data_IF_318166438410
#
_entry.id   IF_318166438410
#
_cell.length_a   1.000
_cell.length_b   1.000
_cell.length_c   1.000
_cell.angle_alpha   90.00
_cell.angle_beta   90.00
_cell.angle_gamma   90.00
#
_symmetry.space_group_name_H-M   'P 1'
#
loop_
_entity.id
_entity.type
_entity.pdbx_description
1 polymer ?
#
# COMPACT_ATOMS: atom_id res chain seq x y z
N UNK A 1 4.25 -9.09 -19.05
CA UNK A 1 3.64 -10.27 -18.75
C UNK A 1 2.49 -10.27 -18.96
N UNK A 2 1.41 -9.68 -18.18
CA UNK A 2 -0.15 -9.22 -18.39
C UNK A 2 -0.45 -9.49 -19.87
N UNK A 3 0.08 -8.36 -20.75
CA UNK A 3 -0.60 -8.25 -22.03
C UNK A 3 0.38 -9.35 -23.16
N UNK A 4 1.20 -10.02 -23.00
CA UNK A 4 2.16 -10.50 -24.20
C UNK A 4 2.78 -12.29 -23.51
N UNK A 5 2.39 -12.50 -22.20
CA UNK A 5 3.19 -13.55 -21.99
C UNK A 5 4.60 -13.75 -21.91
N UNK A 6 5.34 -12.99 -21.91
CA UNK A 6 6.63 -12.79 -22.52
C UNK A 6 6.95 -11.79 -21.78
N UNK A 7 8.77 -11.44 -21.38
CA UNK A 7 8.97 -10.01 -21.28
C UNK A 7 10.18 -9.98 -22.50
N UNK A 8 10.30 -7.99 -22.38
CA UNK A 8 11.23 -7.66 -23.66
C UNK A 8 12.36 -7.50 -22.92
N UNK A 9 13.46 -7.03 -23.75
CA UNK A 9 14.57 -6.77 -23.47
C UNK A 9 14.83 -5.74 -22.02
N UNK A 10 13.92 -4.85 -22.28
CA UNK A 10 13.84 -3.90 -21.18
C UNK A 10 13.18 -4.58 -19.57
N UNK A 11 12.16 -5.36 -19.94
CA UNK A 11 11.42 -5.60 -19.09
C UNK A 11 12.53 -7.05 -18.42
N UNK A 12 13.10 -7.67 -18.80
CA UNK A 12 14.09 -8.80 -18.69
C UNK A 12 15.41 -7.80 -17.32
N UNK A 13 15.77 -6.94 -18.34
CA UNK A 13 16.81 -5.80 -17.18
C UNK A 13 16.43 -5.21 -16.12
N UNK A 14 15.12 -4.56 -16.42
CA UNK A 14 14.47 -3.83 -14.97
C UNK A 14 14.09 -5.14 -13.85
N UNK A 15 13.67 -6.58 -14.07
CA UNK A 15 13.39 -7.47 -13.40
C UNK A 15 14.74 -7.92 -12.90
N UNK A 16 15.62 -8.24 -13.73
CA UNK A 16 17.00 -8.62 -13.13
C UNK A 16 17.51 -7.46 -12.16
N UNK A 17 17.79 -6.36 -12.44
CA UNK A 17 17.92 -5.65 -11.27
C UNK A 17 17.02 -5.33 -10.03
N UNK A 18 15.37 -5.31 -9.93
CA UNK A 18 14.96 -5.54 -9.36
C UNK A 18 14.94 -6.54 -7.99
N UNK A 19 15.26 -7.55 -9.04
CA UNK A 19 15.56 -8.85 -7.70
C UNK A 19 17.30 -9.27 -7.49
N UNK A 20 17.95 -7.69 -7.90
CA UNK A 20 19.46 -7.83 -7.36
C UNK A 20 20.00 -8.68 -8.39
N UNK A 21 19.82 -9.07 -8.90
CA UNK A 21 20.62 -10.14 -9.86
C UNK A 21 21.63 -9.36 -10.91
N UNK A 22 21.53 -8.18 -11.35
CA UNK A 22 22.40 -7.18 -11.86
C UNK A 22 22.67 -5.72 -10.97
N UNK A 23 23.68 -5.49 -11.02
CA UNK A 23 24.04 -3.96 -10.86
C UNK A 23 24.69 -3.30 -11.61
N UNK A 24 24.33 -1.43 -11.44
CA UNK A 24 25.28 -0.84 -12.22
C UNK A 24 26.61 -0.48 -11.84
N UNK A 25 27.45 -0.57 -12.63
CA UNK A 25 29.04 0.26 -12.21
C UNK A 25 29.13 1.01 -12.90
N UNK A 26 29.84 1.74 -12.55
CA UNK A 26 30.92 3.19 -13.22
C UNK A 26 31.79 3.27 -12.88
N UNK A 27 33.21 2.80 -12.73
CA UNK A 27 33.98 2.71 -12.31
C UNK A 27 35.08 1.81 -12.66
N UNK A 28 36.26 1.05 -12.14
CA UNK A 28 37.18 0.12 -11.99
C UNK A 28 36.69 -0.96 -11.20
N UNK A 29 36.15 -1.96 -12.41
CA UNK A 29 36.23 -3.64 -11.96
C UNK A 29 37.22 -3.97 -11.33
N UNK A 30 36.70 -4.60 -9.72
CA UNK A 30 37.72 -5.06 -9.01
C UNK A 30 38.38 -6.87 -9.44
N UNK A 31 37.38 -7.48 -10.66
CA UNK A 31 38.20 -8.46 -10.61
C UNK A 31 39.22 -8.40 -12.31
N UNK A 32 39.34 -7.41 -12.68
CA UNK A 32 40.05 -7.06 -13.61
C UNK A 32 41.02 -6.06 -14.00
N UNK A 33 40.79 -4.74 -12.93
CA UNK A 33 41.53 -3.74 -12.92
C UNK A 33 41.10 -3.12 -13.70
N UNK A 34 40.18 -2.87 -14.71
CA UNK A 34 39.71 -1.88 -16.08
C UNK A 34 38.74 -1.08 -15.80
N UNK A 35 38.48 -0.15 -16.29
CA UNK A 35 37.34 0.88 -16.44
C UNK A 35 36.41 0.00 -17.08
N UNK A 36 35.19 0.40 -16.50
CA UNK A 36 34.00 -0.42 -17.25
C UNK A 36 33.10 0.44 -16.37
N UNK A 37 31.77 0.43 -17.78
CA UNK A 37 30.61 1.53 -17.48
C UNK A 37 28.90 0.49 -17.81
N UNK A 38 28.79 -0.09 -16.61
CA UNK A 38 27.12 -0.80 -17.19
C UNK A 38 27.27 -2.11 -16.40
N UNK A 39 26.38 -2.67 -16.67
CA UNK A 39 25.72 -3.80 -15.83
C UNK A 39 27.26 -5.13 -15.56
N UNK A 40 26.92 -5.04 -14.14
CA UNK A 40 27.27 -6.79 -13.62
C UNK A 40 26.86 -7.49 -12.96
N UNK A 41 26.81 -8.80 -12.53
CA UNK A 41 26.44 -9.71 -12.30
C UNK A 41 27.01 -9.09 -10.69
N UNK A 42 25.53 -9.37 -9.76
CA UNK A 42 25.75 -8.76 -8.42
C UNK A 42 26.69 -9.52 -7.42
N UNK A 43 26.34 -11.25 -8.07
CA UNK A 43 27.12 -11.97 -7.22
C UNK A 43 28.86 -12.19 -7.62
N UNK A 44 29.16 -12.57 -8.60
CA UNK A 44 30.22 -12.63 -9.68
C UNK A 44 31.00 -11.55 -10.11
N UNK A 45 30.37 -10.51 -9.59
CA UNK A 45 30.94 -8.69 -10.59
C UNK A 45 31.50 -8.97 -11.75
N UNK A 46 31.64 -10.03 -12.30
CA UNK A 46 31.66 -10.19 -14.13
C UNK A 46 30.51 -9.13 -14.85
N UNK A 47 31.16 -8.70 -15.82
CA UNK A 47 30.59 -7.94 -17.05
C UNK A 47 29.31 -9.02 -17.78
N UNK A 48 27.79 -8.05 -17.52
CA UNK A 48 26.95 -8.24 -18.43
C UNK A 48 26.57 -7.52 -19.30
N UNK A 49 25.87 -7.75 -20.66
CA UNK A 49 25.71 -7.17 -21.97
C UNK A 49 24.10 -7.27 -21.51
N UNK A 50 23.38 -6.06 -21.89
CA UNK A 50 22.41 -6.00 -21.86
C UNK A 50 21.03 -7.28 -22.68
N UNK A 51 21.92 -8.23 -23.77
CA UNK A 51 21.71 -8.32 -24.58
C UNK A 51 21.72 -9.88 -23.47
N UNK A 52 22.41 -10.32 -22.46
CA UNK A 52 22.92 -11.37 -22.21
C UNK A 52 22.01 -11.09 -21.18
N UNK A 53 21.52 -10.29 -20.51
CA UNK A 53 20.42 -10.66 -19.52
C UNK A 53 19.45 -11.21 -19.47
N UNK A 54 18.44 -11.98 -20.62
CA UNK A 54 17.37 -11.97 -20.73
C UNK A 54 18.04 -13.83 -20.84
N UNK A 55 18.64 -14.37 -21.54
CA UNK A 55 19.07 -15.90 -21.73
C UNK A 55 20.02 -16.88 -20.38
N UNK A 56 20.43 -15.95 -19.81
CA UNK A 56 21.22 -15.71 -18.28
C UNK A 56 20.55 -15.70 -17.07
N UNK A 57 19.17 -14.58 -17.25
CA UNK A 57 18.49 -14.32 -15.50
C UNK A 57 17.03 -14.67 -16.35
N UNK A 58 16.89 -15.18 -17.35
CA UNK A 58 14.79 -15.27 -17.52
C UNK A 58 14.19 -16.20 -16.66
N UNK A 59 14.92 -17.50 -16.59
CA UNK A 59 14.59 -18.67 -15.99
C UNK A 59 14.27 -18.59 -14.91
N UNK A 60 15.59 -17.85 -14.12
CA UNK A 60 14.98 -17.62 -12.61
C UNK A 60 14.31 -16.57 -12.46
N UNK A 61 14.27 -15.58 -12.98
CA UNK A 61 13.09 -14.51 -13.04
C UNK A 61 11.40 -14.74 -13.26
N UNK A 62 11.26 -16.06 -13.93
CA UNK A 62 10.10 -16.57 -14.15
C UNK A 62 9.62 -17.54 -12.83
N UNK A 63 10.85 -18.22 -12.19
CA UNK A 63 11.03 -18.77 -11.69
C UNK A 63 10.44 -18.34 -10.05
N UNK A 64 10.86 -17.28 -10.10
CA UNK A 64 11.09 -16.53 -8.49
C UNK A 64 10.01 -14.99 -8.79
N UNK A 65 9.04 -14.89 -9.59
CA UNK A 65 8.78 -13.92 -9.75
C UNK A 65 6.86 -14.31 -9.89
N UNK A 66 5.73 -13.81 -9.52
CA UNK A 66 4.37 -13.74 -9.15
C UNK A 66 4.12 -14.82 -8.59
N UNK A 67 2.64 -15.50 -9.01
CA UNK A 67 1.95 -16.58 -8.30
C UNK A 67 3.25 -17.53 -8.07
N UNK A 68 3.97 -18.60 -6.50
CA UNK A 68 4.76 -18.87 -6.72
C UNK A 68 4.08 -20.08 -5.34
N UNK A 69 4.88 -21.12 -4.95
CA UNK A 69 5.58 -21.50 -3.40
C UNK A 69 5.86 -20.31 -2.84
N UNK A 70 5.09 -20.27 -1.51
CA UNK A 70 5.89 -19.12 -0.66
C UNK A 70 7.19 -19.54 -0.19
N UNK A 71 8.04 -18.79 0.03
CA UNK A 71 9.39 -18.21 -0.13
C UNK A 71 9.60 -17.80 1.29
N UNK A 72 10.05 -18.77 2.41
CA UNK A 72 9.79 -18.19 4.10
C UNK A 72 10.65 -17.05 4.51
N UNK A 73 11.61 -16.52 3.41
CA UNK A 73 12.55 -15.75 3.61
C UNK A 73 11.75 -14.22 3.46
N UNK A 74 10.87 -14.39 2.43
CA UNK A 74 9.99 -13.21 2.12
C UNK A 74 8.61 -12.95 3.15
N UNK A 75 8.30 -13.88 4.08
CA UNK A 75 7.25 -13.56 5.11
C UNK A 75 7.78 -13.94 6.29
N UNK A 76 8.98 -13.27 6.91
CA UNK A 76 9.85 -13.35 8.26
C UNK A 76 9.89 -14.87 8.74
N UNK A 77 10.15 -15.80 8.09
CA UNK A 77 10.50 -17.22 7.88
C UNK A 77 9.62 -18.02 8.47
N UNK A 78 8.19 -17.57 7.63
CA UNK A 78 6.45 -18.07 7.44
C UNK A 78 6.62 -19.52 6.84
N UNK A 79 6.56 -20.24 7.15
CA UNK A 79 6.73 -21.99 6.38
C UNK A 79 5.75 -22.40 6.69
N UNK A 80 4.66 -22.51 5.98
CA UNK A 80 3.47 -23.51 5.80
C UNK A 80 3.43 -24.45 6.35
N UNK A 81 4.32 -25.91 6.24
CA UNK A 81 4.14 -26.96 5.87
C UNK A 81 4.92 -27.16 7.35
N UNK A 82 5.61 -26.20 8.37
CA UNK A 82 6.32 -26.51 9.46
C UNK A 82 5.72 -25.45 10.43
N UNK A 83 4.47 -24.98 10.39
CA UNK A 83 3.84 -23.75 11.29
C UNK A 83 3.68 -23.86 12.93
N UNK A 84 4.53 -23.22 13.55
CA UNK A 84 4.50 -23.12 15.12
C UNK A 84 3.68 -22.53 15.69
N UNK A 85 3.11 -23.50 16.63
CA UNK A 85 1.89 -23.18 17.91
C UNK A 85 2.31 -23.40 19.02
N UNK A 86 1.47 -22.49 19.97
CA UNK A 86 2.06 -23.27 21.44
C UNK A 86 0.98 -23.87 21.72
N UNK A 87 1.16 -25.32 22.37
CA UNK A 87 -0.06 -26.22 22.95
C UNK A 87 -0.11 -26.09 24.66
N UNK A 88 -1.03 -25.38 24.91
CA UNK A 88 -1.34 -25.32 26.24
C UNK A 88 -1.53 -27.38 26.85
N UNK A 89 -0.68 -27.72 27.66
CA UNK A 89 -0.73 -28.91 28.48
C UNK A 89 -0.59 -28.84 30.09
N UNK A 90 -1.00 -29.84 30.56
CA UNK A 90 -1.06 -29.64 32.42
C UNK A 90 0.23 -30.85 32.68
N UNK A 91 1.06 -30.02 33.51
CA UNK A 91 1.74 -31.30 33.74
C UNK A 91 1.65 -32.35 34.91
N UNK A 92 2.02 -33.60 34.46
CA UNK A 92 1.15 -35.01 35.25
C UNK A 92 1.78 -35.26 36.27
N UNK A 93 3.23 -34.95 36.49
CA UNK A 93 4.13 -34.86 37.53
C UNK A 93 5.55 -33.82 37.52
N UNK A 94 5.95 -33.62 38.98
CA UNK A 94 6.91 -32.30 39.34
C UNK A 94 8.24 -32.63 38.60
N UNK A 95 8.03 -31.33 37.60
CA UNK A 95 9.41 -31.15 36.95
C UNK A 95 10.71 -31.27 37.74
N UNK A 96 11.84 -31.66 36.97
CA UNK A 96 13.02 -31.02 37.62
C UNK A 96 13.20 -29.62 38.09
N UNK A 97 13.76 -29.50 38.94
CA UNK A 97 14.52 -28.27 39.41
C UNK A 97 15.46 -27.28 37.98
N UNK A 98 14.94 -25.87 37.71
CA UNK A 98 15.62 -25.09 36.75
C UNK A 98 16.59 -24.06 37.59
N UNK A 99 17.68 -23.12 37.23
CA UNK A 99 18.13 -21.93 37.37
C UNK A 99 17.43 -21.15 36.70
N UNK A 100 17.13 -19.90 37.85
CA UNK A 100 15.99 -18.39 37.06
C UNK A 100 16.79 -17.30 37.83
N UNK A 101 16.68 -16.02 37.68
CA UNK A 101 17.16 -14.79 37.98
C UNK A 101 15.93 -14.69 39.46
N UNK A 102 16.15 -13.68 40.09
CA UNK A 102 15.23 -13.83 41.23
C UNK A 102 13.55 -13.32 40.80
N UNK A 103 14.20 -12.44 39.83
CA UNK A 103 12.92 -11.75 39.31
C UNK A 103 11.70 -12.78 38.72
N UNK A 104 12.35 -13.58 37.60
CA UNK A 104 11.74 -14.48 37.35
C UNK A 104 10.78 -15.33 37.89
N UNK A 105 12.03 -15.71 39.11
CA UNK A 105 11.31 -17.13 40.38
C UNK A 105 10.37 -16.25 41.11
N UNK A 106 10.16 -15.20 41.34
CA UNK A 106 8.94 -14.20 41.38
C UNK A 106 8.15 -14.50 40.43
N UNK A 107 8.28 -13.90 39.49
CA UNK A 107 7.13 -13.78 38.74
C UNK A 107 6.56 -14.74 37.98
N UNK A 108 6.98 -16.17 37.83
CA UNK A 108 6.93 -17.41 37.74
C UNK A 108 5.79 -18.29 38.63
N UNK A 109 6.71 -17.46 40.31
CA UNK A 109 5.52 -17.99 41.54
C UNK A 109 3.76 -17.32 41.27
N UNK A 110 3.94 -16.00 40.98
CA UNK A 110 2.67 -14.90 41.09
C UNK A 110 1.93 -15.41 39.78
N UNK A 111 2.19 -16.20 38.80
CA UNK A 111 1.17 -16.37 37.86
C UNK A 111 1.20 -17.94 38.61
N UNK A 112 2.02 -18.93 38.70
CA UNK A 112 1.51 -20.25 39.12
C UNK A 112 0.89 -20.70 40.23
N UNK A 113 0.95 -19.82 41.52
CA UNK A 113 0.68 -19.90 42.73
C UNK A 113 1.16 -21.28 43.05
N UNK A 114 0.65 -22.23 44.00
CA UNK A 114 0.75 -23.61 44.26
C UNK A 114 1.41 -24.02 43.35
N UNK A 115 0.88 -23.95 42.25
CA UNK A 115 2.04 -25.24 41.36
C UNK A 115 3.15 -24.78 40.65
N UNK A 116 3.63 -23.88 41.25
CA UNK A 116 5.38 -23.28 41.25
C UNK A 116 5.40 -23.42 42.70
N UNK A 117 7.08 -24.29 42.90
CA UNK A 117 8.09 -23.84 44.04
C UNK A 117 9.59 -23.07 43.57
N UNK A 118 9.28 -22.25 44.83
CA UNK A 118 10.96 -20.86 44.43
C UNK A 118 11.81 -21.10 45.90
N UNK A 119 13.15 -21.49 45.72
CA UNK A 119 13.83 -21.49 46.72
C UNK A 119 15.03 -20.51 46.33
N UNK A 120 15.73 -19.92 46.85
CA UNK A 120 17.15 -19.10 46.54
C UNK A 120 18.06 -20.09 46.99
N UNK A 121 19.38 -20.26 45.64
CA UNK A 121 20.36 -21.26 46.05
C UNK A 121 21.52 -20.66 46.32
N UNK A 122 22.97 -20.82 46.71
CA UNK A 122 24.28 -19.91 46.76
C UNK A 122 24.33 -19.23 46.02
N UNK A 123 25.02 -17.98 46.03
CA UNK A 123 25.32 -16.94 45.25
C UNK A 123 24.30 -16.21 44.29
N UNK A 124 22.67 -16.31 44.56
CA UNK A 124 21.59 -15.16 44.18
C UNK A 124 21.56 -15.64 43.19
N UNK A 125 21.45 -17.04 42.55
CA UNK A 125 20.54 -17.50 41.51
C UNK A 125 19.19 -18.13 42.67
N UNK A 126 18.57 -18.22 41.79
CA UNK A 126 17.18 -18.80 42.20
C UNK A 126 16.35 -20.65 41.56
N UNK A 127 16.48 -21.48 42.11
CA UNK A 127 15.49 -22.54 41.88
C UNK A 127 14.18 -22.30 41.73
N UNK A 128 13.31 -22.86 40.34
CA UNK A 128 11.93 -22.97 40.26
C UNK A 128 11.74 -24.14 39.81
N UNK A 129 10.57 -24.96 40.74
CA UNK A 129 10.33 -26.05 39.99
C UNK A 129 9.06 -26.03 40.02
N UNK A 130 8.32 -26.58 38.43
CA UNK A 130 6.80 -26.49 38.47
C UNK A 130 6.28 -28.26 39.18
N UNK A 131 5.31 -27.67 39.59
CA UNK A 131 5.12 -28.58 40.26
C UNK A 131 3.65 -29.53 39.41
N UNK A 132 3.42 -30.89 40.09
CA UNK A 132 1.74 -31.70 39.07
C UNK A 132 0.82 -30.60 39.10
N UNK A 133 0.19 -30.28 38.16
CA UNK A 133 -0.80 -29.16 38.07
C UNK A 133 -0.84 -27.96 37.07
N UNK A 134 0.24 -27.66 37.23
CA UNK A 134 0.86 -26.52 36.36
C UNK A 134 0.43 -26.48 34.97
N UNK A 135 0.65 -25.75 34.47
CA UNK A 135 0.36 -25.32 32.97
C UNK A 135 1.48 -25.10 32.29
N UNK A 136 1.60 -25.58 31.14
CA UNK A 136 2.97 -25.37 30.40
C UNK A 136 2.86 -24.73 29.05
N UNK A 137 3.20 -24.24 28.03
CA UNK A 137 3.10 -24.05 26.49
C UNK A 137 4.51 -24.86 25.52
N UNK A 138 3.97 -25.83 24.95
CA UNK A 138 4.57 -26.55 24.16
C UNK A 138 4.47 -26.68 22.84
N UNK A 139 6.08 -26.21 22.43
CA UNK A 139 5.80 -25.55 20.58
C UNK A 139 5.65 -27.24 19.65
N UNK A 140 4.20 -26.73 18.98
CA UNK A 140 4.49 -27.99 17.97
C UNK A 140 3.83 -27.26 17.13
N UNK A 141 4.55 -27.94 15.21
CA UNK A 141 4.35 -27.72 14.47
C UNK A 141 2.38 -28.52 13.69
N UNK A 142 2.56 -27.40 12.69
CA UNK A 142 0.77 -28.07 12.31
C UNK A 142 1.50 -27.30 10.74
N UNK A 143 0.78 -28.56 10.02
CA UNK A 143 0.77 -28.45 7.98
C UNK A 143 0.19 -27.15 7.68
N UNK A 144 -0.18 -26.53 7.13
CA UNK A 144 -0.46 -25.39 6.24
C UNK A 144 -1.32 -26.36 4.98
N UNK A 145 -2.28 -26.17 4.45
CA UNK A 145 -3.14 -26.17 2.97
C UNK A 145 -3.24 -25.20 1.81
N UNK A 146 -2.28 -24.45 2.60
CA UNK A 146 -2.08 -23.12 1.63
C UNK A 146 -0.46 -22.70 1.48
N UNK A 147 -0.30 -23.25 0.73
CA UNK A 147 1.45 -23.55 -0.05
C UNK A 147 1.50 -22.06 -0.77
N UNK A 148 1.28 -21.31 -1.85
CA UNK A 148 1.47 -20.78 -2.63
C UNK A 148 0.33 -19.63 -2.31
N UNK A 149 0.88 -18.24 -3.28
CA UNK A 149 1.24 -16.73 -3.01
C UNK A 149 1.85 -15.71 -3.86
N UNK A 150 0.82 -14.98 -4.35
CA UNK A 150 1.44 -13.88 -5.37
C UNK A 150 3.01 -13.28 -4.68
N UNK A 151 3.84 -13.53 -4.37
CA UNK A 151 4.71 -12.99 -3.92
C UNK A 151 5.53 -11.46 -4.52
N UNK A 152 5.88 -10.59 -4.07
CA UNK A 152 6.91 -9.99 -4.26
C UNK A 152 7.96 -10.51 -5.34
N UNK A 153 8.73 -10.22 -6.46
CA UNK A 153 9.72 -10.58 -6.76
C UNK A 153 10.70 -11.18 -5.99
N UNK A 154 11.03 -12.16 -5.64
CA UNK A 154 12.23 -12.77 -4.61
C UNK A 154 14.23 -11.46 -5.20
N UNK A 155 14.84 -11.08 -3.94
CA UNK A 155 15.25 -10.01 -4.10
C UNK A 155 14.98 -8.88 -4.24
N UNK A 156 13.78 -8.30 -4.24
CA UNK A 156 13.49 -7.23 -4.33
C UNK A 156 14.08 -6.64 -2.80
N UNK A 157 14.34 -5.05 -2.88
CA UNK A 157 14.93 -4.56 -1.73
C UNK A 157 14.13 -3.02 -1.87
N UNK A 158 13.93 -2.41 -0.59
CA UNK A 158 13.72 -0.99 -0.82
C UNK A 158 14.85 0.01 -0.94
N UNK A 159 16.09 -0.45 -0.29
CA UNK A 159 17.19 0.15 -0.41
C UNK A 159 17.77 0.41 -1.99
N UNK A 160 17.36 -0.96 -2.42
CA UNK A 160 18.02 -0.48 -4.35
C UNK A 160 17.20 0.99 -5.11
N UNK A 161 16.08 1.34 -4.63
CA UNK A 161 14.94 2.43 -4.76
C UNK A 161 15.56 3.52 -4.23
N UNK A 162 16.47 3.43 -2.97
CA UNK A 162 16.90 4.33 -2.22
C UNK A 162 16.72 4.82 -1.27
N UNK A 163 15.80 3.89 -0.91
CA UNK A 163 15.05 3.88 0.51
C UNK A 163 16.19 3.62 1.71
N UNK A 164 16.36 4.95 2.26
CA UNK A 164 17.69 4.69 3.77
C UNK A 164 17.40 3.31 4.71
N UNK A 165 18.20 2.49 4.65
CA UNK A 165 18.63 1.16 5.55
C UNK A 165 18.21 1.28 6.58
N UNK A 166 18.30 2.43 7.58
CA UNK A 166 17.32 2.14 9.12
C UNK A 166 16.07 2.96 8.92
N UNK A 167 15.30 3.91 7.71
CA UNK A 167 13.96 3.42 7.12
C UNK A 167 14.00 2.43 7.23
N UNK A 168 14.16 1.54 6.12
CA UNK A 168 14.17 0.57 5.96
C UNK A 168 13.28 -1.06 6.65
N UNK A 169 14.35 -0.96 7.89
CA UNK A 169 14.13 -1.02 9.18
C UNK A 169 13.12 -1.06 10.33
N UNK A 170 13.00 0.50 9.69
CA UNK A 170 12.31 0.93 10.78
C UNK A 170 10.39 0.75 10.26
N UNK A 171 10.16 0.57 9.14
CA UNK A 171 8.61 0.79 8.59
C UNK A 171 8.57 -0.49 8.53
N UNK A 172 7.26 -0.71 8.81
CA UNK A 172 6.62 -2.18 7.49
C UNK A 172 6.68 -1.83 6.43
N UNK A 173 6.89 -3.19 6.31
CA UNK A 173 6.71 -3.69 4.54
C UNK A 173 6.01 -2.75 3.66
N UNK A 174 4.46 -2.89 4.09
CA UNK A 174 3.37 -1.68 3.54
C UNK A 174 4.14 -0.63 3.11
N UNK A 175 4.58 -0.09 4.24
CA UNK A 175 5.34 1.47 3.86
C UNK A 175 6.48 1.40 3.00
N UNK A 176 7.31 0.52 3.15
CA UNK A 176 8.32 0.07 1.53
C UNK A 176 7.75 0.20 0.42
N UNK A 177 6.41 -0.71 0.17
CA UNK A 177 5.97 -0.72 -0.80
C UNK A 177 5.34 0.66 -1.25
N UNK A 178 4.71 1.27 -0.13
CA UNK A 178 3.78 2.56 -0.42
C UNK A 178 4.85 3.63 -1.32
N UNK A 179 6.19 3.66 -0.25
CA UNK A 179 7.05 4.82 -0.77
C UNK A 179 7.59 4.88 -2.64
N UNK A 180 7.91 3.20 -2.74
CA UNK A 180 8.55 2.75 -4.16
C UNK A 180 7.44 3.60 -4.86
N UNK A 181 6.20 2.91 -4.74
CA UNK A 181 5.06 2.82 -6.23
C UNK A 181 4.74 4.56 -5.75
N UNK A 182 4.96 5.14 -4.97
CA UNK A 182 4.33 6.81 -4.58
C UNK A 182 5.47 7.57 -5.39
N UNK A 183 6.76 7.01 -5.56
CA UNK A 183 7.68 8.02 -6.53
C UNK A 183 7.71 7.30 -8.26
N UNK A 184 7.82 6.24 -8.00
CA UNK A 184 7.55 5.65 -9.33
C UNK A 184 5.59 6.43 -10.24
N UNK A 185 4.90 6.70 -9.45
CA UNK A 185 3.94 7.42 -9.78
C UNK A 185 3.95 8.69 -10.12
N UNK A 186 4.84 9.57 -9.24
CA UNK A 186 5.25 10.67 -9.30
C UNK A 186 6.36 10.78 -10.89
N UNK A 187 7.02 9.87 -10.66
CA UNK A 187 7.82 9.88 -12.20
C UNK A 187 7.02 9.79 -13.61
N UNK A 188 6.55 8.94 -12.88
CA UNK A 188 5.40 8.20 -14.45
C UNK A 188 4.26 9.74 -14.64
N UNK A 189 4.02 11.04 -13.43
CA UNK A 189 3.54 12.17 -13.62
C UNK A 189 4.50 13.28 -13.64
N UNK A 190 5.65 13.01 -14.73
CA UNK A 190 6.40 13.95 -14.90
C UNK A 190 7.22 14.58 -13.59
N UNK A 191 6.91 13.83 -12.72
CA UNK A 191 7.26 14.67 -11.45
C UNK A 191 8.89 14.39 -10.76
N UNK A 192 9.72 14.83 -10.71
CA UNK A 192 10.85 14.88 -9.86
C UNK A 192 11.51 15.01 -8.93
N UNK A 193 11.15 16.09 -9.06
CA UNK A 193 11.17 16.35 -7.14
C UNK A 193 9.71 17.05 -6.89
N UNK A 194 9.17 15.73 -5.73
CA UNK A 194 7.54 16.60 -5.37
C UNK A 194 7.24 17.92 -4.75
N UNK A 195 8.35 18.42 -4.71
CA UNK A 195 8.24 19.91 -4.28
C UNK A 195 8.30 20.83 -5.85
N UNK A 196 8.32 20.73 -6.74
CA UNK A 196 7.55 21.34 -7.91
C UNK A 196 6.48 21.56 -8.05
N UNK A 197 5.35 20.81 -7.07
CA UNK A 197 3.99 21.30 -6.97
C UNK A 197 3.71 22.53 -6.58
N UNK A 198 4.58 22.78 -5.30
CA UNK A 198 4.43 24.18 -4.83
C UNK A 198 5.06 25.46 -5.14
N UNK A 199 5.45 25.16 -6.40
CA UNK A 199 5.41 26.80 -7.38
C UNK A 199 4.06 26.56 -8.16
N UNK A 200 3.20 25.84 -8.26
CA UNK A 200 1.93 26.04 -9.26
C UNK A 200 0.41 25.66 -8.11
N UNK A 201 0.97 25.32 -6.60
CA UNK A 201 -0.55 24.70 -5.74
C UNK A 201 0.41 25.44 -4.51
N UNK A 202 -0.87 25.66 -3.42
CA UNK A 202 -0.99 26.15 -2.37
C UNK A 202 -0.26 24.80 -1.85
N UNK A 203 0.18 24.73 -0.46
CA UNK A 203 1.47 24.01 0.04
C UNK A 203 0.09 22.50 0.60
N UNK A 204 -1.82 23.50 1.10
CA UNK A 204 -2.65 22.72 1.16
C UNK A 204 -3.49 22.34 0.12
N UNK A 205 -3.27 22.03 -0.84
CA UNK A 205 -3.74 21.78 -2.50
C UNK A 205 -3.64 20.28 -2.64
N UNK A 206 -2.10 19.95 -2.02
CA UNK A 206 -1.76 18.62 -1.81
C UNK A 206 -2.08 17.28 -1.32
N UNK A 207 -2.83 16.08 -1.21
CA UNK A 207 -3.29 15.52 -0.56
C UNK A 207 -2.81 13.87 -0.89
N UNK A 208 -2.90 13.26 0.52
CA UNK A 208 -3.27 11.73 0.14
C UNK A 208 -4.27 10.87 0.46
N UNK A 209 -4.96 10.30 0.02
CA UNK A 209 -5.96 8.87 0.52
C UNK A 209 -5.77 7.79 0.19
N UNK A 210 -4.26 7.55 0.10
CA UNK A 210 -3.81 5.66 -0.26
C UNK A 210 -4.47 5.59 1.08
N UNK A 211 -4.93 3.51 1.10
CA UNK A 211 -5.61 3.40 2.21
C UNK A 211 -5.10 1.69 2.11
N UNK A 212 -5.61 1.07 2.81
CA UNK A 212 -5.32 -0.12 2.90
C UNK A 212 -5.88 -0.83 3.80
N UNK A 213 -6.30 -2.54 3.40
CA UNK A 213 -6.97 -3.04 4.07
C UNK A 213 -7.26 -3.45 5.41
N UNK A 214 -5.62 -3.87 5.56
CA UNK A 214 -5.14 -4.59 7.30
C UNK A 214 -4.27 -3.14 8.10
N UNK A 215 -3.27 -2.42 7.23
CA UNK A 215 -2.46 -1.87 7.52
C UNK A 215 -1.10 -3.01 7.94
N UNK A 216 -0.37 -2.29 8.66
CA UNK A 216 1.06 -3.26 8.75
C UNK A 216 1.04 -4.31 9.62
N UNK A 217 0.49 -5.52 8.95
CA UNK A 217 0.62 -7.28 9.39
C UNK A 217 1.75 -7.03 10.07
N UNK A 218 3.03 -7.24 9.46
CA UNK A 218 4.04 -7.35 9.95
C UNK A 218 4.21 -7.00 11.49
N UNK A 219 3.85 -5.76 11.42
CA UNK A 219 4.06 -5.09 13.19
C UNK A 219 3.04 -5.46 13.79
N UNK A 220 1.60 -5.46 12.92
CA UNK A 220 0.86 -6.47 14.07
C UNK A 220 1.17 -7.69 14.71
N UNK A 221 2.03 -8.77 13.68
CA UNK A 221 2.29 -9.97 14.60
C UNK A 221 3.46 -9.95 15.38
N UNK A 222 4.57 -8.97 15.47
CA UNK A 222 5.58 -8.24 16.41
C UNK A 222 4.53 -7.86 17.46
N UNK A 223 3.40 -7.50 17.82
CA UNK A 223 2.78 -6.66 18.94
C UNK A 223 2.24 -8.19 19.56
N UNK A 224 1.39 -8.91 18.75
CA UNK A 224 0.74 -9.38 19.36
C UNK A 224 1.59 -10.87 19.70
N UNK A 225 2.31 -11.48 18.77
CA UNK A 225 2.95 -12.54 19.54
C UNK A 225 4.65 -12.32 19.42
N UNK A 226 5.27 -11.50 19.32
CA UNK A 226 6.07 -11.46 20.16
C UNK A 226 6.25 -10.80 21.26
N UNK A 227 5.59 -10.03 22.00
CA UNK A 227 5.09 -9.09 22.88
C UNK A 227 4.48 -10.34 24.08
N UNK A 228 3.60 -11.42 23.59
CA UNK A 228 3.15 -12.61 24.29
C UNK A 228 3.95 -13.81 24.67
N UNK A 229 5.54 -13.87 23.87
CA UNK A 229 6.42 -14.69 24.10
C UNK A 229 7.62 -13.80 24.32
N UNK A 230 7.61 -12.73 25.20
CA UNK A 230 8.56 -11.71 25.77
C UNK A 230 9.83 -11.72 24.76
N UNK A 231 9.99 -11.58 23.58
CA UNK A 231 10.45 -11.22 22.25
C UNK A 231 10.68 -10.36 22.32
N UNK A 232 11.79 -9.34 22.34
CA UNK A 232 12.09 -8.03 21.73
C UNK A 232 11.30 -7.12 21.16
N UNK A 233 10.45 -6.41 21.12
CA UNK A 233 9.58 -5.48 20.70
C UNK A 233 9.71 -4.37 20.21
N UNK A 234 10.49 -3.14 19.46
CA UNK A 234 10.90 -2.20 20.18
C UNK A 234 9.78 -1.50 20.48
N UNK A 235 9.97 0.03 21.06
CA UNK A 235 8.77 0.52 21.60
C UNK A 235 7.65 1.68 20.62
N UNK A 236 8.14 1.77 19.54
CA UNK A 236 7.61 2.83 18.83
C UNK A 236 6.85 2.01 18.01
N UNK A 237 6.46 0.25 17.67
CA UNK A 237 5.81 -0.37 16.99
C UNK A 237 4.46 -0.49 16.78
N UNK A 238 3.67 0.41 17.38
CA UNK A 238 2.40 0.58 17.42
C UNK A 238 1.87 1.38 16.32
N UNK A 239 2.71 2.91 16.07
CA UNK A 239 2.33 3.48 14.82
C UNK A 239 2.25 2.59 13.63
N UNK A 240 3.12 1.78 13.29
CA UNK A 240 4.21 1.11 12.46
C UNK A 240 2.63 -0.09 11.70
N UNK A 241 1.52 -0.29 12.69
CA UNK A 241 0.41 -1.08 12.48
C UNK A 241 -0.66 -0.06 12.35
N UNK A 242 -0.52 0.83 12.03
CA UNK A 242 -1.71 1.99 11.92
C UNK A 242 -2.21 2.07 10.43
N UNK A 243 -3.21 2.12 9.69
CA UNK A 243 -3.13 1.97 8.23
C UNK A 243 -2.94 3.70 7.69
N UNK A 244 -3.06 4.50 8.31
CA UNK A 244 -3.10 5.92 8.06
C UNK A 244 -1.22 6.13 8.31
N UNK A 245 -0.36 5.09 8.54
CA UNK A 245 1.15 5.41 8.69
C UNK A 245 1.97 5.16 7.68
N UNK A 246 1.04 4.77 6.51
CA UNK A 246 2.12 4.95 4.85
C UNK A 246 1.49 5.90 4.61
N UNK A 247 0.53 6.95 4.95
CA UNK A 247 0.64 8.04 4.13
C UNK A 247 1.26 9.04 4.96
N UNK A 248 1.49 9.30 6.02
CA UNK A 248 2.46 9.90 7.01
C UNK A 248 4.05 9.77 6.88
N UNK A 249 4.88 8.48 6.22
CA UNK A 249 5.08 8.40 6.05
C UNK A 249 5.92 8.65 4.51
N UNK A 250 4.77 9.00 3.48
CA UNK A 250 5.01 9.75 2.35
C UNK A 250 4.87 10.79 2.28
N UNK A 251 4.18 11.66 3.47
CA UNK A 251 3.97 12.75 3.79
C UNK A 251 5.84 13.19 4.26
N UNK A 252 6.22 12.85 5.27
CA UNK A 252 7.22 13.09 6.10
C UNK A 252 8.81 12.87 4.72
N UNK A 253 8.55 12.18 4.25
CA UNK A 253 9.58 11.62 3.67
C UNK A 253 9.27 12.31 2.04
N UNK A 254 8.64 12.71 1.52
CA UNK A 254 8.30 12.79 -0.08
C UNK A 254 7.56 14.29 -0.21
N UNK A 255 6.71 14.34 0.21
CA UNK A 255 5.89 15.41 -0.30
C UNK A 255 5.99 17.02 0.72
N UNK A 256 5.72 17.16 2.13
CA UNK A 256 6.03 17.85 3.38
C UNK A 256 4.58 18.66 2.62
N UNK A 257 3.85 18.16 2.50
CA UNK A 257 1.93 18.99 2.21
C UNK A 257 1.14 19.05 3.18
N UNK A 258 0.92 20.00 3.56
CA UNK A 258 -0.64 20.39 4.23
C UNK A 258 -1.73 20.11 4.13
N UNK A 259 -1.87 19.38 2.83
CA UNK A 259 -3.35 18.90 2.38
C UNK A 259 -4.24 18.03 2.70
N UNK A 260 -5.51 17.63 2.18
CA UNK A 260 -6.02 16.75 2.92
C UNK A 260 -5.44 15.07 2.83
N UNK A 261 -5.37 14.77 3.97
CA UNK A 261 -5.14 13.22 4.56
C UNK A 261 -6.31 12.72 5.05
N UNK A 262 -6.12 11.29 4.31
CA UNK A 262 -8.20 10.48 4.35
C UNK A 262 -7.42 9.45 4.28
N UNK A 263 -6.67 8.43 5.31
CA UNK A 263 -6.49 7.16 5.51
C UNK A 263 -8.50 6.47 5.40
N UNK A 264 -8.15 5.28 4.41
CA UNK A 264 -9.16 4.55 3.87
C UNK A 264 -9.03 3.43 3.72
N UNK A 265 -9.91 2.50 4.65
CA UNK A 265 -10.44 1.16 4.72
C UNK A 265 -11.62 0.73 4.07
N UNK A 266 -11.47 0.09 2.75
CA UNK A 266 -12.58 -0.38 2.09
C UNK A 266 -12.14 -1.90 1.78
N UNK A 267 -11.49 -2.77 2.65
CA UNK A 267 -11.23 -4.20 2.56
C UNK A 267 -10.46 -4.45 1.11
N UNK A 268 -11.12 -5.55 0.42
CA UNK A 268 -10.57 -5.83 -1.41
C UNK A 268 -10.52 -4.41 -2.40
N UNK A 269 -11.94 -3.26 -2.34
CA UNK A 269 -12.41 -2.27 -2.89
C UNK A 269 -11.38 -1.06 -2.29
N UNK A 270 -10.34 -1.05 -1.48
CA UNK A 270 -10.04 0.19 -0.72
C UNK A 270 -9.11 1.19 -1.79
N UNK A 271 -8.44 0.29 -2.87
CA UNK A 271 -8.06 0.99 -4.33
C UNK A 271 -9.24 1.94 -4.44
N UNK A 272 -10.05 1.61 -5.03
CA UNK A 272 -11.36 2.44 -5.72
C UNK A 272 -11.96 3.21 -4.88
N UNK A 273 -12.16 2.84 -3.36
CA UNK A 273 -12.75 3.95 -2.48
C UNK A 273 -11.51 5.35 -2.13
N UNK A 274 -10.13 4.85 -2.38
CA UNK A 274 -9.58 5.92 -2.31
C UNK A 274 -9.25 6.96 -3.63
N UNK A 275 -10.01 5.85 -4.72
CA UNK A 275 -9.78 7.27 -5.68
C UNK A 275 -11.22 7.74 -5.95
N UNK A 276 -12.11 7.69 -5.35
CA UNK A 276 -13.69 7.76 -5.18
C UNK A 276 -13.27 9.19 -4.49
N UNK A 277 -12.89 8.97 -3.31
CA UNK A 277 -12.52 9.93 -2.29
C UNK A 277 -11.95 11.09 -2.75
N UNK A 278 -10.52 10.99 -3.58
CA UNK A 278 -9.90 11.83 -3.81
C UNK A 278 -10.69 12.97 -5.01
N UNK A 279 -11.14 11.99 -5.68
CA UNK A 279 -11.77 12.98 -6.92
C UNK A 279 -13.01 13.74 -6.01
N UNK A 280 -14.06 13.30 -5.46
CA UNK A 280 -14.58 14.59 -4.52
C UNK A 280 -13.66 15.53 -3.35
N UNK A 281 -12.67 15.11 -3.26
CA UNK A 281 -11.70 16.00 -2.27
C UNK A 281 -11.44 17.17 -3.45
N UNK A 282 -11.20 16.82 -4.94
CA UNK A 282 -10.69 17.87 -6.03
C UNK A 282 -11.75 18.45 -6.52
N UNK A 283 -13.09 18.01 -6.28
CA UNK A 283 -14.25 18.27 -6.85
C UNK A 283 -14.71 19.45 -6.36
N UNK A 284 -14.39 19.41 -4.45
CA UNK A 284 -14.61 20.05 -3.64
C UNK A 284 -14.01 21.26 -3.34
N UNK A 285 -12.49 21.47 -4.30
CA UNK A 285 -11.69 22.30 -4.00
C UNK A 285 -10.86 22.44 -2.87
N UNK A 286 -10.94 21.30 -2.41
CA UNK A 286 -9.96 20.84 -1.05
C UNK A 286 -8.46 20.86 -1.47
N UNK A 287 -8.48 20.27 -2.69
CA UNK A 287 -7.33 19.81 -3.37
C UNK A 287 -7.24 19.94 -4.84
N UNK A 288 -5.92 20.24 -5.01
CA UNK A 288 -5.76 19.92 -6.69
C UNK A 288 -4.62 19.05 -7.34
N UNK A 289 -4.42 18.57 -6.42
CA UNK A 289 -2.96 16.93 -6.21
C UNK A 289 -3.61 16.19 -5.33
N UNK A 290 -3.91 15.10 -5.80
CA UNK A 290 -3.85 13.72 -5.03
C UNK A 290 -3.45 12.55 -5.09
N UNK A 291 -2.56 11.97 -4.58
CA UNK A 291 -2.57 10.53 -4.46
C UNK A 291 -3.39 9.68 -4.03
N UNK A 292 -3.74 9.01 -4.58
CA UNK A 292 -4.64 7.68 -4.24
C UNK A 292 -3.79 6.28 -4.59
N UNK A 293 -4.54 4.99 -4.07
CA UNK A 293 -4.68 3.86 -3.93
C UNK A 293 -4.88 3.33 -2.96
N UNK A 294 -4.12 2.09 -3.06
CA UNK A 294 -4.70 0.83 -2.15
C UNK A 294 -2.67 0.07 -1.38
N UNK A 295 -2.48 -0.31 -0.42
CA UNK A 295 -1.24 -1.26 -0.14
C UNK A 295 -1.61 -2.29 0.93
N UNK A 296 -1.68 -3.46 0.63
CA UNK A 296 -1.23 -4.41 2.09
C UNK A 296 -0.20 -5.69 1.53
N UNK A 297 -0.15 -6.40 2.84
CA UNK A 297 1.21 -7.25 2.20
C UNK A 297 0.41 -8.77 2.88
N UNK A 298 1.09 -9.77 2.38
CA UNK A 298 1.44 -10.78 2.84
C UNK A 298 2.18 -11.39 4.12
N UNK A 299 0.88 -12.18 5.41
CA UNK A 299 1.52 -12.57 6.10
C UNK A 299 0.55 -13.52 6.84
N UNK A 300 1.73 -14.23 7.83
CA UNK A 300 1.11 -15.98 8.43
C UNK A 300 -0.21 -15.89 8.50
N UNK A 301 -0.67 -14.83 9.49
CA UNK A 301 -2.13 -14.60 10.11
C UNK A 301 -2.99 -14.64 9.09
N UNK A 302 -3.02 -13.59 7.96
CA UNK A 302 -3.43 -13.23 7.16
C UNK A 302 -3.96 -14.46 6.41
N UNK A 303 -3.16 -15.22 5.84
CA UNK A 303 -3.50 -16.60 5.01
C UNK A 303 -3.87 -17.67 5.89
N UNK A 304 -3.88 -17.86 6.84
CA UNK A 304 -4.23 -18.62 7.50
C UNK A 304 -5.94 -18.19 7.92
N UNK A 305 -6.26 -16.82 8.41
CA UNK A 305 -7.74 -16.09 8.87
C UNK A 305 -8.46 -16.41 7.41
N UNK A 306 -7.66 -16.33 5.84
CA UNK A 306 -8.23 -16.27 4.69
C UNK A 306 -8.91 -17.64 4.65
N UNK A 307 -7.73 -18.92 4.77
CA UNK A 307 -8.16 -20.30 4.44
C UNK A 307 -9.18 -20.94 5.53
N UNK A 308 -9.44 -20.44 6.91
CA UNK A 308 -10.43 -20.49 7.59
C UNK A 308 -11.95 -19.88 7.04
N UNK A 309 -11.91 -18.95 6.59
CA UNK A 309 -13.04 -18.78 5.87
C UNK A 309 -13.69 -19.34 4.80
N UNK A 310 -12.86 -20.28 4.05
CA UNK A 310 -12.76 -20.86 2.64
C UNK A 310 -12.43 -19.95 1.59
N UNK A 311 -11.84 -18.83 1.98
CA UNK A 311 -11.95 -17.81 0.77
C UNK A 311 -10.72 -18.11 0.00
N UNK A 312 -9.75 -18.31 -0.06
CA UNK A 312 -8.61 -18.72 -0.45
C UNK A 312 -8.51 -20.15 -1.42
N UNK A 313 -7.92 -20.43 -2.40
CA UNK A 313 -7.51 -21.76 -3.12
C UNK A 313 -6.94 -22.47 -2.28
N UNK A 314 -7.32 -24.03 -1.91
CA UNK A 314 -6.50 -24.74 -0.98
C UNK A 314 -5.23 -25.40 -2.05
N UNK A 315 -4.07 -25.32 -1.60
CA UNK A 315 -2.91 -25.72 -2.88
C UNK A 315 -3.02 -27.12 -2.67
N UNK A 316 -2.96 -28.19 -1.88
CA UNK A 316 -3.06 -29.51 -1.86
C UNK A 316 -4.04 -30.02 -2.37
N UNK A 317 -5.27 -29.53 -2.60
CA UNK A 317 -6.55 -30.06 -3.91
C UNK A 317 -6.20 -29.52 -5.08
N UNK A 318 -5.52 -28.29 -5.27
CA UNK A 318 -5.02 -28.20 -6.38
C UNK A 318 -3.91 -28.79 -6.92
N UNK A 319 -2.84 -29.06 -6.60
CA UNK A 319 -1.71 -30.32 -6.85
C UNK A 319 -2.56 -31.79 -6.90
N UNK A 320 -3.36 -32.21 -6.39
CA UNK A 320 -3.93 -33.10 -6.48
C UNK A 320 -4.27 -33.70 -7.56
N UNK A 321 -4.77 -32.20 -7.91
CA UNK A 321 -6.11 -31.41 -9.18
C UNK A 321 -5.03 -31.76 -10.45
N UNK A 322 -3.47 -31.89 -10.57
CA UNK A 322 -2.53 -31.79 -11.45
C UNK A 322 -2.15 -30.35 -11.83
N UNK A 323 -2.67 -29.50 -10.73
CA UNK A 323 -2.41 -27.58 -11.22
C UNK A 323 -0.66 -27.38 -10.65
N UNK A 324 -0.51 -26.82 -11.81
CA UNK A 324 0.91 -25.91 -11.16
C UNK A 324 0.42 -24.49 -10.70
N UNK A 325 0.96 -23.83 -10.08
CA UNK A 325 0.80 -22.46 -8.82
C UNK A 325 0.23 -21.20 -10.07
N UNK A 326 1.10 -21.46 -11.37
CA UNK A 326 0.53 -20.40 -12.43
C UNK A 326 -0.50 -20.42 -13.03
N UNK A 327 -1.47 -21.63 -12.69
CA UNK A 327 -2.78 -21.79 -12.72
C UNK A 327 -3.96 -21.53 -11.93
N UNK A 328 -3.28 -21.68 -10.59
CA UNK A 328 -4.61 -21.45 -9.03
C UNK A 328 -5.15 -20.31 -9.19
N UNK A 329 -4.72 -19.67 -10.01
CA UNK A 329 -5.72 -18.29 -9.89
C UNK A 329 -6.64 -18.16 -11.33
N UNK A 330 -7.67 -18.40 -11.33
CA UNK A 330 -8.25 -18.72 -12.71
C UNK A 330 -9.62 -18.19 -12.61
N UNK A 331 -9.91 -16.73 -12.31
CA UNK A 331 -11.53 -16.24 -12.56
C UNK A 331 -12.14 -16.57 -13.46
N UNK A 332 -13.74 -16.81 -13.72
CA UNK A 332 -14.52 -16.64 -14.49
C UNK A 332 -14.20 -18.51 -15.31
N UNK A 333 -13.85 -18.86 -14.37
CA UNK A 333 -13.28 -21.00 -14.66
C UNK A 333 -15.04 -21.82 -13.89
N UNK A 334 -15.02 -22.92 -14.62
CA UNK A 334 -15.97 -23.65 -13.99
C UNK A 334 -15.30 -24.48 -12.86
N UNK A 335 -13.78 -24.25 -12.73
CA UNK A 335 -13.57 -24.90 -11.58
C UNK A 335 -12.41 -24.09 -10.22
N UNK A 336 -12.76 -23.03 -10.58
CA UNK A 336 -12.34 -21.96 -9.76
C UNK A 336 -12.71 -22.30 -8.43
N UNK A 337 -11.80 -22.23 -6.97
CA UNK A 337 -12.09 -22.85 -5.64
C UNK A 337 -11.32 -21.86 -5.03
N UNK A 338 -11.41 -20.61 -4.81
CA UNK A 338 -11.21 -19.78 -4.13
C UNK A 338 -10.40 -18.52 -4.76
N UNK A 339 -9.68 -17.41 -4.34
CA UNK A 339 -8.85 -16.43 -4.64
C UNK A 339 -7.71 -16.76 -4.54
N UNK A 340 -6.17 -16.19 -4.88
CA UNK A 340 -4.73 -16.49 -4.45
C UNK A 340 -4.63 -15.46 -3.80
N UNK A 341 -4.34 -15.22 -2.61
CA UNK A 341 -3.33 -14.00 -1.89
C UNK A 341 -2.13 -13.75 -3.01
N UNK A 342 -1.79 -12.49 -2.49
CA UNK A 342 -0.97 -11.43 -3.19
C UNK A 342 -1.04 -10.43 -2.11
N UNK A 343 0.35 -9.24 -2.43
CA UNK A 343 1.05 -8.40 -1.74
C UNK A 343 1.76 -7.46 -2.60
N UNK A 344 1.36 -5.92 -2.28
CA UNK A 344 2.14 -4.86 -3.04
C UNK A 344 1.57 -3.41 -2.56
N UNK A 345 1.47 -2.99 -3.06
CA UNK A 345 1.22 -1.60 -3.41
C UNK A 345 1.05 -0.69 -4.70
N UNK A 346 -0.12 -0.37 -5.30
CA UNK A 346 -0.84 0.58 -6.32
C UNK A 346 -1.01 1.64 -5.75
N UNK A 347 -0.29 2.84 -6.68
CA UNK A 347 -0.66 4.57 -5.87
C UNK A 347 -1.23 5.31 -7.56
N UNK A 348 -1.65 5.98 -7.57
CA UNK A 348 -1.67 6.76 -8.94
C UNK A 348 -2.03 8.64 -8.36
N UNK A 349 -1.12 9.22 -9.23
CA UNK A 349 -1.50 10.66 -8.90
C UNK A 349 -2.78 11.45 -9.67
N UNK A 350 -3.76 11.69 -9.14
CA UNK A 350 -4.88 12.48 -9.67
C UNK A 350 -4.57 14.01 -9.73
N UNK A 351 -5.17 14.53 -10.53
CA UNK A 351 -5.01 15.69 -10.91
C UNK A 351 -6.51 16.22 -11.55
N UNK A 352 -6.65 17.62 -11.14
CA UNK A 352 -8.16 18.32 -12.24
C UNK A 352 -7.86 18.68 -13.09
N UNK A 353 -8.17 18.69 -14.43
CA UNK A 353 -7.97 19.05 -15.72
C UNK A 353 -6.81 19.90 -15.63
N UNK A 354 -7.48 21.28 -15.28
CA UNK A 354 -7.14 22.23 -15.68
C UNK A 354 -5.54 22.48 -14.75
N UNK A 355 -5.12 21.57 -13.26
CA UNK A 355 -4.35 21.50 -12.66
C UNK A 355 -2.58 20.80 -13.65
N UNK A 356 -3.53 19.66 -14.09
CA UNK A 356 -2.64 19.17 -15.22
C UNK A 356 -2.11 19.89 -16.26
N UNK A 357 -2.54 20.50 -16.73
CA UNK A 357 -2.44 21.71 -17.92
C UNK A 357 -1.42 22.72 -17.58
N UNK A 358 -1.77 23.14 -16.00
CA UNK A 358 -1.14 24.11 -15.88
C UNK A 358 0.16 23.92 -15.80
N UNK A 359 0.56 22.61 -14.83
CA UNK A 359 1.75 21.60 -14.20
C UNK A 359 2.10 21.47 -15.80
N UNK A 360 1.69 20.89 -16.64
CA UNK A 360 2.10 19.91 -18.04
C UNK A 360 2.43 18.39 -18.19
N UNK A 361 1.65 18.13 -16.92
CA UNK A 361 1.47 16.41 -16.45
C UNK A 361 1.08 15.97 -17.81
N UNK A 362 1.67 14.35 -17.74
CA UNK A 362 1.36 13.68 -18.84
C UNK A 362 -0.21 12.94 -18.13
N UNK A 363 -1.01 13.47 -19.24
CA UNK A 363 -2.56 12.49 -18.75
C UNK A 363 -3.01 11.28 -19.73
N UNK A 364 -2.68 10.34 -18.68
CA UNK A 364 -3.25 9.07 -19.33
C UNK A 364 -4.58 8.69 -19.27
N UNK A 365 -5.17 9.38 -19.00
CA UNK A 365 -7.00 9.31 -18.76
C UNK A 365 -7.74 10.46 -18.05
N UNK A 366 -9.22 9.66 -18.17
CA UNK A 366 -9.89 10.86 -17.78
C UNK A 366 -10.86 9.75 -16.82
N UNK A 367 -10.62 10.18 -15.62
CA UNK A 367 -11.77 9.59 -14.66
C UNK A 367 -13.21 9.96 -14.71
N UNK A 368 -14.13 9.49 -15.25
CA UNK A 368 -15.39 9.60 -16.22
C UNK A 368 -16.26 9.15 -15.16
N UNK A 369 -16.15 8.73 -13.79
CA UNK A 369 -17.35 8.22 -13.01
C UNK A 369 -16.22 7.55 -11.85
N UNK A 370 -16.78 7.74 -10.94
CA UNK A 370 -16.32 6.99 -9.56
C UNK A 370 -17.63 6.52 -8.87
N UNK A 371 -17.49 5.78 -7.68
CA UNK A 371 -18.69 5.46 -6.99
C UNK A 371 -18.50 4.11 -5.85
N UNK A 372 -19.10 3.90 -4.85
CA UNK A 372 -19.07 2.72 -3.94
C UNK A 372 -20.48 2.64 -3.16
N UNK A 373 -21.23 1.38 -3.07
CA UNK A 373 -22.32 1.50 -2.81
C UNK A 373 -22.13 0.03 -1.60
N UNK A 374 -22.60 -0.06 -0.55
CA UNK A 374 -23.19 -1.05 0.42
C UNK A 374 -23.86 -2.20 -0.39
N UNK A 375 -24.69 -2.82 0.11
CA UNK A 375 -25.69 -3.91 -0.68
C UNK A 375 -26.98 -3.74 0.27
N UNK A 376 -27.03 -4.89 1.11
CA UNK A 376 -28.11 -4.91 1.78
C UNK A 376 -28.74 -5.70 2.93
N UNK A 377 -29.59 -5.72 3.52
CA UNK A 377 -29.38 -6.42 5.15
C UNK A 377 -29.25 -7.85 4.65
N UNK A 378 -28.17 -8.36 5.48
CA UNK A 378 -27.15 -9.66 5.28
C UNK A 378 -26.83 -10.24 6.66
N UNK A 379 -26.09 -11.79 7.16
CA UNK A 379 -25.68 -12.47 8.23
C UNK A 379 -23.96 -12.59 7.76
N UNK A 380 -24.08 -12.78 6.57
CA UNK A 380 -22.67 -12.72 5.78
C UNK A 380 -21.58 -11.44 5.33
N UNK A 381 -20.99 -11.34 6.62
CA UNK A 381 -19.78 -10.03 5.40
C UNK A 381 -18.91 -10.43 4.45
N UNK A 382 -18.12 -11.90 3.77
CA UNK A 382 -17.46 -11.87 2.95
C UNK A 382 -18.34 -11.80 1.76
N UNK A 383 -19.80 -12.39 2.23
CA UNK A 383 -20.39 -12.26 0.76
C UNK A 383 -21.01 -11.28 -0.32
N UNK A 384 -20.02 -11.05 -1.18
CA UNK A 384 -20.37 -9.71 -2.22
C UNK A 384 -22.05 -10.09 -3.01
N UNK A 385 -22.35 -8.41 -3.20
CA UNK A 385 -23.94 -7.69 -3.52
C UNK A 385 -23.94 -7.49 -5.00
N UNK A 386 -24.78 -6.62 -5.00
CA UNK A 386 -25.08 -6.35 -6.09
C UNK A 386 -25.27 -4.28 -5.99
N UNK A 387 -25.39 -3.69 -4.56
CA UNK A 387 -25.27 -2.67 -4.82
C UNK A 387 -24.90 -1.48 -5.65
N UNK A 388 -23.75 -1.86 -6.22
CA UNK A 388 -22.97 -1.08 -7.49
C UNK A 388 -23.71 -1.08 -8.37
N UNK A 389 -25.25 -1.73 -8.89
CA UNK A 389 -25.64 -1.21 -9.95
C UNK A 389 -26.38 -0.18 -9.64
N UNK A 390 -26.53 0.12 -8.59
CA UNK A 390 -27.46 1.70 -8.53
C UNK A 390 -26.50 2.91 -9.19
N UNK A 391 -25.28 2.35 -10.08
CA UNK A 391 -24.17 3.16 -10.64
C UNK A 391 -25.02 3.40 -12.46
N UNK A 392 -26.02 2.78 -12.67
CA UNK A 392 -26.66 2.39 -13.81
C UNK A 392 -28.15 2.86 -13.56
N UNK A 393 -28.25 3.33 -12.31
CA UNK A 393 -29.61 3.75 -12.10
C UNK A 393 -30.45 4.87 -13.33
N UNK A 394 -31.46 5.05 -13.84
CA UNK A 394 -32.29 5.62 -14.39
C UNK A 394 -33.83 5.58 -14.98
N UNK A 395 -34.48 6.75 -14.53
CA UNK A 395 -35.68 6.72 -15.23
C UNK A 395 -36.30 6.91 -16.42
N UNK A 396 -36.87 5.78 -17.18
CA UNK A 396 -37.09 6.03 -18.46
C UNK A 396 -38.38 6.68 -18.87
N UNK A 397 -37.76 7.50 -19.83
CA UNK A 397 -39.43 8.44 -20.07
C UNK A 397 -39.70 8.24 -21.35
N UNK A 398 -41.07 8.61 -22.08
CA UNK A 398 -41.55 8.78 -23.08
C UNK A 398 -41.34 9.47 -24.40
N UNK A 399 -39.98 10.15 -23.79
CA UNK A 399 -39.48 11.69 -25.33
C UNK A 399 -38.16 11.41 -24.67
N UNK A 400 -37.21 11.81 -25.82
CA UNK A 400 -35.89 12.17 -25.43
C UNK A 400 -35.80 13.00 -24.93
N UNK A 401 -34.45 13.34 -24.04
CA UNK A 401 -34.40 14.40 -22.99
C UNK A 401 -33.45 14.80 -23.82
N UNK A 402 -33.81 16.51 -23.72
CA UNK A 402 -32.93 17.71 -24.29
C UNK A 402 -31.61 17.86 -23.58
N UNK A 403 -31.60 17.32 -22.61
CA UNK A 403 -30.24 17.48 -21.52
C UNK A 403 -28.87 16.64 -22.28
N UNK A 404 -29.26 15.28 -22.65
CA UNK A 404 -28.46 14.69 -23.16
C UNK A 404 -27.63 15.04 -24.71
N UNK A 405 -28.86 16.17 -25.17
CA UNK A 405 -28.16 16.82 -26.48
C UNK A 405 -26.85 17.79 -26.22
N UNK A 406 -25.67 17.08 -26.91
CA UNK A 406 -24.56 18.42 -26.55
C UNK A 406 -24.80 19.33 -27.61
N UNK A 407 -25.58 20.04 -28.39
CA UNK A 407 -25.73 21.11 -29.05
C UNK A 407 -26.89 22.10 -28.48
N UNK A 408 -27.30 20.99 -27.84
CA UNK A 408 -28.27 22.22 -26.77
C UNK A 408 -27.91 22.38 -25.62
N UNK A 409 -27.08 21.84 -25.09
CA UNK A 409 -26.00 22.30 -24.07
C UNK A 409 -25.18 23.30 -24.37
N UNK A 410 -24.67 23.10 -25.34
CA UNK A 410 -23.86 24.48 -25.74
C UNK A 410 -24.89 25.92 -26.14
N UNK A 411 -25.73 25.62 -26.45
CA UNK A 411 -26.20 27.21 -26.87
C UNK A 411 -27.35 27.29 -25.80
N UNK A 412 -27.58 26.96 -24.52
CA UNK A 412 -27.54 27.17 -22.86
C UNK A 412 -26.31 28.58 -22.67
N UNK A 413 -25.21 26.59 -22.56
CA UNK A 413 -24.06 28.05 -22.05
C UNK A 413 -23.55 28.80 -22.51
N UNK A 414 -23.57 29.18 -24.07
CA UNK A 414 -23.53 30.23 -24.86
C UNK A 414 -24.07 31.77 -24.62
N UNK A 415 -25.67 31.10 -24.19
CA UNK A 415 -26.75 32.40 -23.34
C UNK A 415 -26.43 32.87 -22.23
N UNK A 416 -25.65 32.03 -21.52
CA UNK A 416 -25.49 32.16 -20.12
C UNK A 416 -24.09 33.27 -20.18
N UNK A 417 -23.21 32.57 -20.58
CA UNK A 417 -22.00 33.19 -20.85
C UNK A 417 -22.50 34.93 -21.84
N UNK A 418 -23.68 34.64 -22.54
CA UNK A 418 -23.68 36.41 -23.29
C UNK A 418 -24.34 37.25 -21.78
N UNK A 419 -25.15 36.82 -20.78
CA UNK A 419 -25.18 37.16 -19.69
C UNK A 419 -24.49 37.76 -18.96
N UNK A 420 -23.73 36.78 -18.76
CA UNK A 420 -22.50 37.21 -17.16
C UNK A 420 -21.61 38.20 -18.26
N UNK A 421 -21.29 38.14 -19.54
CA UNK A 421 -20.70 39.46 -20.05
C UNK A 421 -21.16 40.91 -20.14
N UNK A 422 -22.37 40.74 -20.06
CA UNK A 422 -23.46 42.18 -19.83
C UNK A 422 -23.80 42.35 -18.56
N UNK A 423 -23.54 41.53 -17.76
CA UNK A 423 -23.62 41.80 -16.23
C UNK A 423 -22.32 42.61 -15.88
N UNK A 424 -21.30 41.66 -16.28
CA UNK A 424 -19.72 42.27 -15.86
C UNK A 424 -19.54 43.68 -16.69
N UNK A 425 -19.54 44.14 -17.38
CA UNK A 425 -19.39 45.18 -18.08
C UNK A 425 -20.47 46.42 -17.67
N UNK A 426 -21.93 46.05 -16.88
CA UNK A 426 -22.65 47.10 -15.83
C UNK A 426 -22.12 47.07 -14.61
N UNK A 427 -21.36 45.68 -13.96
CA UNK A 427 -20.29 45.91 -12.91
C UNK A 427 -19.50 47.17 -12.76
N UNK A 428 -18.75 46.72 -14.05
CA UNK A 428 -17.45 47.51 -14.52
C UNK A 428 -17.32 49.08 -14.68
N UNK A 429 -18.82 49.66 -15.28
CA UNK A 429 -19.53 50.83 -15.43
C UNK A 429 -20.07 51.21 -14.83
N UNK A 430 -19.94 50.82 -12.79
CA UNK A 430 -20.79 51.69 -11.86
C UNK A 430 -19.40 51.14 -11.53
N UNK A 431 -18.29 50.51 -11.29
CA UNK A 431 -17.06 50.63 -10.27
C UNK A 431 -16.56 52.05 -11.31
N UNK A 432 -16.35 52.07 -12.15
CA UNK A 432 -15.71 53.62 -12.89
C UNK A 432 -16.14 54.77 -12.47
N UNK A 433 -17.63 54.68 -12.38
CA UNK A 433 -18.63 55.70 -11.71
C UNK A 433 -18.41 55.91 -9.85
N UNK A 434 -17.89 55.08 -9.66
CA UNK A 434 -17.59 55.11 -8.12
C UNK A 434 -16.25 55.79 -7.81
N UNK A 435 -15.29 55.78 -8.62
CA UNK A 435 -13.99 56.16 -8.75
C UNK A 435 -13.79 57.54 -8.93
N UNK A 436 -14.87 58.16 -10.02
CA UNK A 436 -14.58 58.97 -10.75
C UNK A 436 -15.63 59.73 -10.21
N UNK A 437 -16.63 59.71 -9.17
CA UNK A 437 -17.24 60.53 -8.47
C UNK A 437 -16.90 59.85 -6.94
N UNK A 438 -16.25 60.57 -6.34
CA UNK A 438 -16.19 59.49 -5.20
C UNK A 438 -16.84 60.06 -4.13
N UNK A 439 -17.81 59.53 -3.46
CA UNK A 439 -18.59 60.30 -2.51
C UNK A 439 -17.49 60.15 -1.16
N UNK A 440 -17.78 60.91 -0.13
CA UNK A 440 -16.99 61.63 0.85
C UNK A 440 -16.22 60.61 1.94
N UNK A 441 -16.91 59.32 2.01
CA UNK A 441 -16.59 57.83 2.82
C UNK A 441 -15.74 56.68 2.09
N UNK A 442 -15.33 56.90 0.90
CA UNK A 442 -14.79 55.59 0.07
C UNK A 442 -13.89 55.52 -0.45
N UNK A 443 -12.96 56.75 -0.59
CA UNK A 443 -12.21 57.46 -1.52
C UNK A 443 -10.70 56.91 -0.82
N UNK A 444 -9.78 56.20 -0.34
CA UNK A 444 -9.24 55.67 -0.32
C UNK A 444 -8.92 54.26 0.02
N UNK A 445 -10.00 53.27 -0.26
CA UNK A 445 -10.09 51.98 -0.75
C UNK A 445 -10.28 51.86 -2.05
N UNK A 446 -10.95 52.45 -2.81
CA UNK A 446 -11.48 52.06 -4.42
C UNK A 446 -10.32 52.51 -5.62
N UNK A 447 -8.95 53.44 -4.94
CA UNK A 447 -7.90 53.41 -6.02
C UNK A 447 -6.67 52.28 -5.91
N UNK A 448 -6.95 51.66 -4.47
CA UNK A 448 -5.75 50.54 -4.52
C UNK A 448 -6.60 49.28 -4.74
N UNK A 449 -8.15 49.28 -5.18
CA UNK A 449 -8.82 47.83 -5.60
C UNK A 449 -8.63 47.71 -7.28
N UNK A 450 -8.87 49.42 -7.82
CA UNK A 450 -8.69 49.72 -9.71
C UNK A 450 -7.33 48.66 -9.89
N UNK A 451 -6.03 49.20 -9.16
CA UNK A 451 -4.78 48.18 -9.74
C UNK A 451 -4.13 46.94 -10.03
N UNK A 452 -5.46 46.00 -9.00
CA UNK A 452 -5.34 44.95 -8.34
C UNK A 452 -6.24 43.89 -9.83
N UNK A 453 -6.37 44.79 -10.37
CA UNK A 453 -7.82 44.27 -11.40
C UNK A 453 -7.29 43.99 -12.74
N UNK A 454 -6.01 44.78 -13.15
CA UNK A 454 -5.15 44.64 -14.43
C UNK A 454 -4.38 43.81 -14.74
N UNK A 455 -3.87 42.90 -13.81
CA UNK A 455 -3.08 41.97 -13.70
C UNK A 455 -3.53 40.77 -13.73
#
# INVERSE_FOLDING_TARGET
MEAYGEFSLEGCIELAWVMGLIKHVNGTLNATGSAYTGWVDAKTEEPVRDVDVKPRYEEYILAHTGIRLIEPELSAGYNPNGRSILREIQIEHDMEPFEASGEDAQAFKSTNGENVDIWEGDGGSWSVRFRKGALIRVPMALRGDRLVAGQIPTGWSPTRYGIPEDVAKQVDPVTCYTLVATVEALVRSGITDPYELYQYFHVSEVGNTTGSGIGGGSSLQRIFKHRALDIEVRSDILQETFISTVQAWVNMLLMSSSGPVKPLVGACATGVLSIDVAIETIQSGKARVMLAGGVDEFFEESSIEFASMGATSNSLDEFAKGRAPSEMCRPCTSTRNGFMEGQGAGIVTLMSASAAIEFGAPIYGIIAMSGTATDKQGRSVPAPGKGVLTSTRETSGGLPSRLLNIGYRRRQLERQLASLDAWKQEELAELADMVDNPSDSAGHSARSYAKQIEG
#
